data_IF_401504054699
#
_entry.id   IF_401504054699
#
_cell.length_a   1.000
_cell.length_b   1.000
_cell.length_c   1.000
_cell.angle_alpha   90.00
_cell.angle_beta   90.00
_cell.angle_gamma   90.00
#
_symmetry.space_group_name_H-M   'P 1'
#
loop_
_entity.id
_entity.type
_entity.pdbx_description
1 polymer ?
#
# COMPACT_ATOMS: atom_id res chain seq x y z
N UNK A 1 -2.59 -1.11 -12.75
CA UNK A 1 -4.02 -1.14 -12.22
C UNK A 1 -4.51 -2.58 -11.15
N UNK A 2 -4.70 -3.25 -11.48
CA UNK A 2 -4.75 -4.34 -11.13
C UNK A 2 -4.37 -4.80 -9.32
N UNK A 3 -2.79 -4.60 -9.57
CA UNK A 3 -2.14 -4.80 -8.44
C UNK A 3 -2.23 -3.73 -7.32
N UNK A 4 -2.54 -2.59 -7.67
CA UNK A 4 -3.14 -1.08 -6.76
C UNK A 4 -4.61 -1.70 -6.21
N UNK A 5 -5.14 -2.06 -7.66
CA UNK A 5 -6.79 -2.68 -6.55
C UNK A 5 -6.92 -3.86 -5.77
N UNK A 6 -6.20 -4.52 -5.53
CA UNK A 6 -5.45 -5.93 -4.66
C UNK A 6 -4.98 -5.03 -3.94
N UNK A 7 -4.20 -3.83 -3.76
CA UNK A 7 -3.70 -3.67 -2.18
C UNK A 7 -4.52 -2.88 -1.48
N UNK A 8 -6.18 -2.03 -2.50
CA UNK A 8 -6.99 -1.47 -1.90
C UNK A 8 -7.87 -3.08 -0.96
N UNK A 9 -8.06 -3.95 -1.60
CA UNK A 9 -9.18 -5.00 -1.27
C UNK A 9 -8.09 -5.69 0.21
N UNK A 10 -6.80 -5.91 0.18
CA UNK A 10 -6.25 -6.45 1.19
C UNK A 10 -6.27 -5.44 2.39
N UNK A 11 -5.95 -3.88 2.31
CA UNK A 11 -6.67 -2.96 3.00
C UNK A 11 -7.26 -3.33 4.14
N UNK A 12 -8.93 -3.31 3.24
CA UNK A 12 -9.86 -3.35 3.62
C UNK A 12 -9.99 -4.69 4.34
N UNK A 13 -9.35 -5.98 3.90
CA UNK A 13 -9.45 -7.08 4.77
C UNK A 13 -8.72 -7.12 6.00
N UNK A 14 -7.70 -5.84 5.72
CA UNK A 14 -6.84 -5.63 7.09
C UNK A 14 -7.87 -5.00 8.18
N UNK A 15 -8.45 -3.96 7.66
CA UNK A 15 -9.63 -2.67 8.40
C UNK A 15 -10.63 -4.00 9.22
N UNK A 16 -10.52 -4.92 8.03
CA UNK A 16 -11.72 -5.96 8.95
C UNK A 16 -11.49 -6.77 10.08
N UNK A 17 -10.38 -7.43 10.11
CA UNK A 17 -9.44 -8.06 11.19
C UNK A 17 -9.11 -7.05 12.02
N UNK A 18 -8.66 -6.01 12.12
CA UNK A 18 -8.72 -4.95 13.08
C UNK A 18 -10.19 -4.55 13.98
N UNK A 19 -10.73 -4.61 13.19
CA UNK A 19 -12.22 -4.51 13.57
C UNK A 19 -12.88 -6.04 14.59
N UNK A 20 -12.47 -6.58 13.97
CA UNK A 20 -12.59 -8.41 14.74
C UNK A 20 -11.68 -8.02 15.98
N UNK A 21 -10.36 -7.67 16.21
CA UNK A 21 -9.52 -7.34 17.16
C UNK A 21 -10.05 -6.85 18.22
N UNK A 22 -10.57 -5.82 18.17
CA UNK A 22 -11.47 -4.62 18.51
C UNK A 22 -12.18 -5.09 19.41
N UNK A 23 -13.83 -5.70 18.34
CA UNK A 23 -14.48 -6.74 18.75
C UNK A 23 -14.27 -7.68 20.18
N UNK A 24 -12.81 -8.31 19.38
CA UNK A 24 -12.35 -9.78 20.95
C UNK A 24 -12.13 -9.05 21.88
N UNK A 25 -11.30 -7.96 22.27
CA UNK A 25 -11.29 -6.65 22.95
C UNK A 25 -11.88 -6.95 24.25
N UNK A 26 -13.25 -6.21 23.36
CA UNK A 26 -14.64 -6.25 24.39
C UNK A 26 -15.40 -6.82 24.81
N UNK A 27 -15.38 -7.93 23.89
CA UNK A 27 -16.30 -9.16 24.31
C UNK A 27 -15.19 -10.33 25.17
N UNK A 28 -14.16 -10.09 25.39
CA UNK A 28 -13.04 -11.36 25.86
C UNK A 28 -12.08 -11.29 27.11
N UNK A 29 -12.19 -11.02 28.43
CA UNK A 29 -11.50 -11.22 29.34
C UNK A 29 -9.97 -11.07 29.32
N UNK A 30 -9.75 -9.50 28.74
CA UNK A 30 -8.06 -8.77 28.65
C UNK A 30 -8.43 -7.23 29.31
N UNK A 31 -7.29 -6.91 29.91
CA UNK A 31 -7.04 -6.00 30.41
C UNK A 31 -7.37 -4.57 29.12
N UNK A 32 -8.05 -3.54 29.31
CA UNK A 32 -8.28 -2.39 28.14
C UNK A 32 -7.42 -1.68 27.85
N UNK A 33 -5.76 -2.33 28.10
CA UNK A 33 -4.50 -1.77 27.78
C UNK A 33 -4.47 -2.11 26.48
N UNK A 34 -4.35 -2.99 25.44
CA UNK A 34 -4.65 -3.24 24.23
C UNK A 34 -5.11 -2.61 23.18
N UNK A 35 -6.28 -1.68 23.80
CA UNK A 35 -7.30 -1.04 22.49
C UNK A 35 -6.64 -0.05 22.01
N UNK A 36 -6.18 1.02 22.70
CA UNK A 36 -5.05 2.24 21.78
C UNK A 36 -4.18 1.57 20.86
N UNK A 37 -3.41 0.23 20.80
CA UNK A 37 -2.65 0.00 19.70
C UNK A 37 -3.25 -0.53 18.93
N UNK A 38 -4.90 -1.50 19.39
CA UNK A 38 -5.60 -1.81 17.71
C UNK A 38 -6.65 -0.15 17.09
N UNK A 39 -6.84 0.92 17.89
CA UNK A 39 -7.16 1.54 17.13
C UNK A 39 -6.18 2.22 15.98
N UNK A 40 -4.76 2.07 16.52
CA UNK A 40 -3.39 2.79 15.81
C UNK A 40 -3.35 1.79 14.64
N UNK A 41 -3.79 0.58 15.00
CA UNK A 41 -3.81 -0.20 13.49
C UNK A 41 -4.57 -0.22 12.83
N UNK A 42 -5.80 0.14 12.97
CA UNK A 42 -7.47 0.33 12.12
C UNK A 42 -6.86 1.66 11.32
N UNK A 43 -6.37 2.75 12.05
CA UNK A 43 -5.48 4.43 11.70
C UNK A 43 -4.57 3.98 10.29
N UNK A 44 -3.56 2.70 10.63
CA UNK A 44 -2.93 2.61 10.12
C UNK A 44 -3.50 1.70 8.28
N UNK A 45 -4.42 0.86 8.98
CA UNK A 45 -5.23 -0.15 7.53
C UNK A 45 -6.17 1.36 6.67
N UNK A 46 -6.18 1.98 7.42
CA UNK A 46 -7.21 2.96 6.80
C UNK A 46 -6.40 3.71 5.70
N UNK A 47 -5.42 4.43 6.61
CA UNK A 47 -4.63 4.98 5.84
C UNK A 47 -3.94 4.32 4.76
N UNK A 48 -3.77 3.33 4.83
CA UNK A 48 -3.04 2.28 3.37
C UNK A 48 -4.17 1.85 2.36
N UNK A 49 -5.23 2.04 2.51
CA UNK A 49 -6.38 1.75 1.88
C UNK A 49 -6.44 3.13 0.83
N UNK A 50 -6.45 4.56 1.63
CA UNK A 50 -6.58 5.40 1.33
C UNK A 50 -5.40 5.88 0.50
N UNK A 51 -4.14 5.50 0.57
CA UNK A 51 -2.78 5.59 -0.07
C UNK A 51 -3.08 4.71 -1.63
N UNK A 52 -3.27 3.51 -1.66
CA UNK A 52 -3.94 2.57 -2.62
C UNK A 52 -4.53 3.47 -3.16
N UNK A 53 -5.94 3.48 -3.05
CA UNK A 53 -6.54 4.18 -4.27
C UNK A 53 -6.30 5.44 -4.57
N UNK A 54 -5.36 6.54 -3.96
CA UNK A 54 -4.88 7.35 -4.15
C UNK A 54 -3.95 7.56 -5.44
N UNK A 55 -3.34 6.34 -5.48
CA UNK A 55 -2.07 5.90 -6.32
C UNK A 55 -2.84 5.21 -7.30
N UNK A 56 -4.10 4.50 -7.26
CA UNK A 56 -4.53 3.85 -8.55
C UNK A 56 -5.40 4.88 -9.03
N UNK A 57 -5.68 6.42 -8.65
CA UNK A 57 -6.49 7.19 -9.00
C UNK A 57 -5.05 8.24 -9.98
N UNK A 58 -3.68 8.12 -9.51
CA UNK A 58 -3.11 8.97 -10.05
C UNK A 58 -2.09 8.29 -11.53
N UNK A 59 -2.17 6.82 -11.33
CA UNK A 59 -2.15 5.65 -12.38
C UNK A 59 -3.19 6.14 -13.22
N UNK A 60 -4.20 6.19 -13.09
CA UNK A 60 -5.37 6.65 -14.45
C UNK A 60 -4.84 7.78 -14.71
N UNK A 61 -4.86 8.78 -14.02
CA UNK A 61 -4.10 10.15 -14.73
C UNK A 61 -3.24 9.81 -15.25
N UNK A 62 -1.85 9.37 -15.28
CA UNK A 62 -0.77 9.45 -15.99
C UNK A 62 -0.63 8.27 -16.99
N UNK A 63 -2.17 7.71 -17.11
CA UNK A 63 -2.30 6.77 -18.20
C UNK A 63 -2.98 7.75 -19.31
N UNK A 64 -3.69 8.55 -18.51
CA UNK A 64 -4.45 9.20 -19.74
C UNK A 64 -3.61 10.56 -20.51
N UNK A 65 -2.88 10.86 -19.57
CA UNK A 65 -1.59 11.97 -19.75
C UNK A 65 -0.35 11.09 -20.80
N UNK A 66 -0.04 10.28 -20.54
CA UNK A 66 0.57 9.20 -21.70
C UNK A 66 0.18 9.18 -22.43
N UNK A 67 -1.54 8.91 -22.71
CA UNK A 67 -1.69 8.69 -24.16
C UNK A 67 -1.77 10.15 -25.03
N UNK A 68 -2.14 11.34 -23.97
CA UNK A 68 -1.88 12.58 -24.86
C UNK A 68 -0.59 13.23 -24.69
N UNK A 69 0.46 12.36 -24.47
CA UNK A 69 1.60 13.23 -24.77
C UNK A 69 2.01 14.29 -23.32
N UNK A 70 0.95 14.55 -22.49
CA UNK A 70 1.36 15.70 -21.58
C UNK A 70 2.59 15.41 -20.42
N UNK A 71 3.24 16.25 -19.98
CA UNK A 71 4.27 15.83 -18.79
C UNK A 71 3.40 15.63 -17.66
N UNK A 72 4.21 14.32 -16.91
CA UNK A 72 3.37 13.60 -15.39
C UNK A 72 4.16 14.38 -14.38
N UNK A 73 5.48 15.29 -14.09
CA UNK A 73 5.95 15.66 -13.29
C UNK A 73 5.60 16.26 -11.31
N UNK A 74 4.26 16.81 -11.98
CA UNK A 74 3.36 17.04 -10.58
C UNK A 74 2.94 15.42 -10.13
N UNK A 75 2.55 14.58 -11.00
CA UNK A 75 1.83 13.64 -10.97
C UNK A 75 2.63 12.44 -9.92
N UNK A 76 3.78 12.15 -11.18
CA UNK A 76 5.08 11.49 -10.21
C UNK A 76 5.56 11.92 -9.40
N UNK A 77 6.04 13.14 -8.73
CA UNK A 77 6.19 13.35 -7.17
C UNK A 77 5.28 13.60 -6.56
N UNK A 78 4.24 13.78 -6.51
CA UNK A 78 3.05 12.87 -5.85
C UNK A 78 3.03 11.55 -5.42
N UNK A 79 2.79 10.53 -6.36
CA UNK A 79 3.08 9.46 -5.81
C UNK A 79 4.15 8.96 -5.31
N UNK A 80 5.50 9.68 -5.49
CA UNK A 80 6.95 8.80 -5.20
C UNK A 80 6.37 9.40 -3.38
N UNK A 81 5.93 10.81 -3.10
CA UNK A 81 6.05 10.94 -1.11
C UNK A 81 4.44 10.20 -0.78
N UNK A 82 3.75 10.25 -1.81
CA UNK A 82 2.82 8.77 -0.99
C UNK A 82 3.49 7.37 -0.94
N UNK A 83 4.19 7.01 -1.88
CA UNK A 83 5.27 5.81 -1.66
C UNK A 83 6.19 5.91 -0.92
N UNK A 84 6.91 6.89 -0.12
CA UNK A 84 7.39 7.27 1.08
C UNK A 84 6.27 6.91 2.33
N UNK A 85 5.55 7.49 2.26
CA UNK A 85 4.38 7.52 3.33
C UNK A 85 3.81 6.54 3.80
N UNK A 86 3.85 5.54 2.77
CA UNK A 86 3.08 4.19 2.97
C UNK A 86 4.51 3.04 4.15
N UNK A 87 5.54 3.51 4.01
CA UNK A 87 6.43 3.04 4.70
C UNK A 87 6.49 2.94 6.24
N UNK A 88 6.10 4.06 6.28
CA UNK A 88 6.09 4.92 7.59
C UNK A 88 4.71 4.12 8.32
N UNK A 89 3.30 4.24 7.36
CA UNK A 89 1.90 3.66 7.62
C UNK A 89 2.09 2.62 8.60
N UNK A 90 3.19 1.48 7.15
CA UNK A 90 2.87 0.10 7.62
C UNK A 90 4.11 -0.26 8.61
N UNK A 91 4.85 0.43 8.80
CA UNK A 91 5.86 -0.08 9.95
C UNK A 91 5.49 0.73 11.17
N UNK A 92 4.47 1.75 11.70
CA UNK A 92 3.59 2.12 13.05
C UNK A 92 2.24 0.81 13.21
N UNK A 93 2.04 0.51 11.80
CA UNK A 93 0.87 -0.83 12.05
C UNK A 93 1.79 -2.34 12.45
N UNK A 94 2.57 -2.22 11.98
CA UNK A 94 3.39 -3.40 12.58
C UNK A 94 3.91 -3.41 14.30
N UNK A 95 4.01 -2.37 14.36
CA UNK A 95 4.57 -2.03 15.98
C UNK A 95 3.32 -1.90 16.53
N UNK A 96 2.17 -1.81 16.06
CA UNK A 96 0.68 -0.95 16.71
C UNK A 96 0.02 -3.24 16.88
N UNK A 97 -0.13 -3.74 15.66
CA UNK A 97 -0.31 -5.31 16.16
C UNK A 97 0.67 -5.96 16.87
N UNK A 98 1.68 -5.70 16.81
CA UNK A 98 2.95 -6.44 17.87
C UNK A 98 2.49 -6.02 19.42
N UNK A 99 2.27 -4.83 19.67
CA UNK A 99 2.01 -4.08 20.73
C UNK A 99 0.61 -4.56 21.72
N UNK A 100 -0.41 -4.85 20.52
CA UNK A 100 -1.28 -5.33 20.94
C UNK A 100 -1.35 -6.84 21.37
N UNK A 101 -0.56 -6.98 20.31
CA UNK A 101 -0.37 -9.06 20.42
C UNK A 101 0.11 -9.49 22.16
N UNK A 102 1.36 -8.66 22.28
CA UNK A 102 1.87 -8.02 23.51
C UNK A 102 1.16 -8.48 24.76
N UNK A 103 0.05 -6.89 24.94
CA UNK A 103 -0.74 -6.60 26.19
C UNK A 103 -1.40 -7.64 26.64
N UNK A 104 -2.01 -8.34 25.20
CA UNK A 104 -2.71 -9.40 26.04
C UNK A 104 -2.20 -11.01 26.38
N UNK A 105 -0.74 -10.91 25.78
CA UNK A 105 -0.53 -12.25 25.69
C UNK A 105 -1.14 -13.39 24.29
N UNK A 106 0.42 -13.39 23.55
CA UNK A 106 0.29 -14.11 22.08
C UNK A 106 -0.87 -14.94 21.95
N UNK A 107 -1.74 -15.65 22.87
CA UNK A 107 -2.45 -16.74 23.11
C UNK A 107 -4.02 -15.86 23.21
N UNK A 108 -4.38 -15.96 22.09
CA UNK A 108 -6.18 -14.88 22.44
C UNK A 108 -6.57 -14.81 20.90
N UNK A 109 -7.79 -14.12 21.38
CA UNK A 109 -8.66 -13.56 20.45
C UNK A 109 -7.91 -12.40 19.18
N UNK A 110 -7.43 -11.69 20.24
CA UNK A 110 -7.27 -10.18 20.06
C UNK A 110 -5.70 -10.28 19.24
N UNK A 111 -4.55 -11.11 20.19
CA UNK A 111 -3.32 -11.73 19.16
C UNK A 111 -3.42 -12.03 17.83
N UNK A 112 -4.67 -13.17 17.73
CA UNK A 112 -4.82 -13.47 16.69
C UNK A 112 -5.31 -12.87 15.20
N UNK A 113 -6.22 -11.79 15.55
CA UNK A 113 -6.89 -10.89 14.83
C UNK A 113 -6.08 -9.91 14.02
N UNK A 114 -5.22 -8.83 15.36
CA UNK A 114 -4.17 -8.49 14.23
C UNK A 114 -2.98 -8.92 13.84
N UNK A 115 -2.75 -9.87 14.65
CA UNK A 115 -1.71 -10.54 13.48
C UNK A 115 -1.88 -10.80 12.46
N UNK A 116 -3.24 -11.57 11.98
CA UNK A 116 -3.86 -11.62 10.80
C UNK A 116 -4.14 -10.26 9.92
N UNK A 117 -4.23 -9.60 10.96
CA UNK A 117 -4.33 -8.38 10.20
C UNK A 117 -3.28 -7.19 9.43
N UNK A 118 -1.98 -7.83 10.24
CA UNK A 118 -0.61 -7.43 9.44
C UNK A 118 -0.43 -8.24 8.32
N UNK A 119 -0.74 -9.32 7.97
CA UNK A 119 -0.52 -10.04 6.47
C UNK A 119 -1.18 -8.90 5.37
N UNK A 120 -1.97 -8.67 5.48
CA UNK A 120 -3.07 -8.28 4.16
C UNK A 120 -2.44 -6.36 4.58
N UNK A 121 -2.09 -6.24 5.93
CA UNK A 121 -1.58 -4.32 5.77
C UNK A 121 0.08 -4.29 5.04
N UNK A 122 0.58 -5.46 5.08
CA UNK A 122 1.71 -5.57 4.47
C UNK A 122 1.61 -5.71 3.17
N UNK A 123 0.58 -6.69 2.94
CA UNK A 123 0.47 -7.42 1.43
C UNK A 123 -0.08 -6.09 0.68
N UNK A 124 -0.92 -5.06 1.02
CA UNK A 124 -1.57 -3.96 0.60
C UNK A 124 0.03 -2.93 0.50
N UNK A 125 0.65 -2.62 1.57
CA UNK A 125 2.02 -1.67 0.99
C UNK A 125 2.61 -2.37 0.01
N UNK A 126 2.83 -3.66 -0.24
CA UNK A 126 4.09 -4.03 -1.19
C UNK A 126 3.39 -4.06 -2.49
N UNK A 127 2.01 -4.72 -3.02
CA UNK A 127 1.32 -4.44 -4.14
C UNK A 127 0.82 -3.18 -4.77
N UNK A 128 0.42 -2.57 -3.63
CA UNK A 128 -0.42 -1.47 -4.05
C UNK A 128 0.47 0.14 -3.94
N UNK A 129 1.05 0.34 -3.20
CA UNK A 129 1.64 1.28 -2.53
C UNK A 129 3.31 1.61 -2.70
N UNK A 130 3.73 0.17 -3.27
CA UNK A 130 5.04 0.68 -3.65
C UNK A 130 5.30 0.85 -5.35
N UNK A 131 4.27 0.83 -5.95
CA UNK A 131 4.26 1.12 -7.46
C UNK A 131 3.65 2.06 -7.54
N UNK A 132 4.90 3.50 -7.19
CA UNK A 132 5.02 4.97 -8.01
C UNK A 132 5.11 5.10 -9.21
N UNK A 133 4.24 6.04 -10.00
CA UNK A 133 4.20 6.45 -10.98
C UNK A 133 5.28 6.83 -11.76
N UNK A 134 6.10 6.14 -12.59
CA UNK A 134 7.08 7.12 -13.30
C UNK A 134 7.35 7.40 -14.39
N UNK A 135 7.77 8.48 -14.94
CA UNK A 135 7.91 8.89 -16.37
C UNK A 135 7.93 8.15 -17.75
N UNK A 136 8.47 6.74 -16.88
CA UNK A 136 9.07 5.87 -18.47
C UNK A 136 7.48 4.93 -18.55
N UNK A 137 6.45 4.92 -17.71
CA UNK A 137 5.62 4.18 -17.54
C UNK A 137 5.33 2.47 -16.37
N UNK A 138 4.63 2.14 -16.50
CA UNK A 138 4.60 1.45 -15.54
C UNK A 138 5.38 -0.13 -16.00
N UNK A 139 6.51 -0.39 -15.47
CA UNK A 139 7.54 -1.38 -15.56
C UNK A 139 6.82 -2.46 -16.29
N UNK A 140 7.14 -3.14 -17.33
CA UNK A 140 6.89 -4.46 -17.96
C UNK A 140 6.00 -4.10 -18.61
N UNK A 141 5.90 -2.64 -19.41
CA UNK A 141 4.25 -2.69 -20.27
C UNK A 141 5.07 -2.14 -21.82
N UNK A 142 3.80 -2.61 -22.85
CA UNK A 142 4.51 -2.64 -24.01
C UNK A 142 5.24 -0.89 -24.62
N UNK A 143 4.93 0.26 -24.03
CA UNK A 143 5.43 1.48 -24.31
C UNK A 143 6.56 1.94 -23.65
N UNK A 144 6.62 0.98 -22.82
CA UNK A 144 7.97 0.98 -22.06
C UNK A 144 8.68 0.13 -23.04
N UNK A 145 8.75 -0.90 -23.82
CA UNK A 145 8.96 -1.80 -24.67
C UNK A 145 9.78 -0.99 -25.79
N UNK A 146 8.53 -0.32 -26.63
CA UNK A 146 8.64 0.56 -27.37
C UNK A 146 9.51 1.68 -27.82
N UNK A 147 9.57 2.16 -26.30
CA UNK A 147 10.89 3.17 -25.83
C UNK A 147 12.10 2.90 -25.88
N UNK A 148 12.10 1.42 -25.21
CA UNK A 148 13.63 1.13 -25.14
C UNK A 148 13.98 0.38 -27.05
N UNK A 149 13.28 0.40 -27.31
CA UNK A 149 13.69 0.18 -28.82
C UNK A 149 14.23 1.03 -29.61
N UNK A 150 12.83 2.15 -28.93
CA UNK A 150 13.50 3.40 -30.27
C UNK A 150 14.39 4.14 -29.74
N UNK A 151 14.82 3.76 -28.40
CA UNK A 151 16.42 4.22 -27.66
C UNK A 151 17.66 3.34 -28.07
N UNK A 152 17.11 2.19 -28.60
CA UNK A 152 18.18 1.25 -28.89
C UNK A 152 18.59 1.44 -30.59
N UNK A 153 17.24 2.10 -31.36
CA UNK A 153 17.53 2.52 -32.43
C UNK A 153 18.21 3.60 -32.61
N UNK A 154 17.75 4.63 -32.44
CA UNK A 154 18.70 5.96 -32.35
C UNK A 154 20.13 5.72 -32.18
N UNK A 155 20.59 5.20 -30.38
CA UNK A 155 21.54 4.88 -30.39
C UNK A 155 23.20 3.99 -31.85
N UNK A 156 22.23 2.56 -31.99
CA UNK A 156 22.67 2.24 -33.34
C UNK A 156 23.27 2.99 -34.36
N UNK A 157 22.48 4.20 -34.69
CA UNK A 157 22.29 4.95 -35.53
C UNK A 157 23.23 5.97 -35.50
N UNK A 158 23.42 6.39 -34.76
CA UNK A 158 25.14 7.13 -33.99
C UNK A 158 26.22 6.29 -34.33
N UNK A 159 26.41 5.23 -33.81
CA UNK A 159 27.52 4.26 -33.74
C UNK A 159 27.83 4.23 -35.25
N UNK A 160 27.03 3.86 -36.43
CA UNK A 160 27.28 4.12 -38.23
C UNK A 160 27.69 5.10 -38.49
#
# INVERSE_FOLDING_TARGET
MLFVAVGTLLSTVALVLGLLALSAAYTGAADSTAVPWIVVLLACAAAMGLLCVVQVRLWNLAWRRWLSSIATERVERTSWWLHVASYVVVVLGIFAGVAASHDVGFAGGVSTFATLALVPLIAAQVLGAVQHVRRDGPPGTVPTHVRNLSARIERARHED
#
